data_IF_505773029658
#
_entry.id   IF_505773029658
#
_cell.length_a   1.000
_cell.length_b   1.000
_cell.length_c   1.000
_cell.angle_alpha   90.00
_cell.angle_beta   90.00
_cell.angle_gamma   90.00
#
_symmetry.space_group_name_H-M   'P 1'
#
loop_
_entity.id
_entity.type
_entity.pdbx_description
1 polymer ?
#
# COMPACT_ATOMS: atom_id res chain seq x y z
N UNK A 1 11.95 25.75 -7.52
CA UNK A 1 11.88 24.45 -7.26
C UNK A 1 13.72 24.24 -6.74
N UNK A 2 14.24 24.16 -7.93
CA UNK A 2 15.65 23.57 -7.27
C UNK A 2 16.45 24.41 -5.94
N UNK A 3 16.47 25.41 -6.04
CA UNK A 3 16.60 26.40 -4.36
C UNK A 3 15.75 25.46 -3.26
N UNK A 4 14.33 25.26 -3.46
CA UNK A 4 13.65 24.82 -2.69
C UNK A 4 14.18 23.75 -1.78
N UNK A 5 14.35 23.00 -3.06
CA UNK A 5 14.60 21.31 -2.17
C UNK A 5 16.37 21.49 -2.02
N UNK A 6 16.83 22.62 -2.16
CA UNK A 6 18.68 22.61 -2.12
C UNK A 6 19.32 21.29 -3.32
N UNK A 7 18.62 21.45 -4.42
CA UNK A 7 19.62 20.60 -5.13
C UNK A 7 21.21 20.41 -5.06
N UNK A 8 22.15 21.79 -4.88
CA UNK A 8 23.25 22.04 -4.91
C UNK A 8 24.10 21.20 -3.62
N UNK A 9 23.25 21.14 -2.55
CA UNK A 9 23.91 20.45 -1.25
C UNK A 9 23.49 18.79 -0.95
N UNK A 10 22.43 18.44 -2.09
CA UNK A 10 22.25 17.16 -2.36
C UNK A 10 23.21 16.68 -3.60
N UNK A 11 23.62 17.16 -4.39
CA UNK A 11 24.33 17.12 -5.55
C UNK A 11 23.35 16.22 -6.77
N UNK A 12 21.98 16.85 -6.86
CA UNK A 12 21.14 16.23 -7.87
C UNK A 12 20.98 17.15 -8.75
N UNK A 13 19.89 16.62 -9.56
CA UNK A 13 19.75 17.43 -10.75
C UNK A 13 18.01 17.12 -11.33
N UNK A 14 17.47 17.56 -11.96
CA UNK A 14 15.80 17.50 -12.54
C UNK A 14 16.24 16.08 -13.34
N UNK A 15 16.98 15.92 -14.08
CA UNK A 15 16.48 14.53 -14.31
C UNK A 15 17.24 13.25 -13.85
N UNK A 16 17.82 13.38 -12.57
CA UNK A 16 17.65 12.48 -11.61
C UNK A 16 16.95 12.17 -10.84
N UNK A 17 16.06 13.42 -10.35
CA UNK A 17 14.94 13.47 -9.47
C UNK A 17 13.94 12.75 -9.73
N UNK A 18 13.50 12.76 -11.56
CA UNK A 18 13.00 12.94 -12.51
C UNK A 18 12.67 11.06 -12.67
N UNK A 19 13.87 10.73 -13.04
CA UNK A 19 14.50 9.03 -13.15
C UNK A 19 13.97 8.56 -11.89
N UNK A 20 14.75 9.14 -11.07
CA UNK A 20 14.47 8.11 -9.34
C UNK A 20 12.66 8.53 -8.85
N UNK A 21 11.86 9.45 -9.34
CA UNK A 21 10.84 9.19 -9.00
C UNK A 21 9.64 8.51 -9.92
N UNK A 22 10.26 8.14 -11.42
CA UNK A 22 9.47 7.50 -11.90
C UNK A 22 10.10 5.87 -11.53
N UNK A 23 10.98 6.00 -10.95
CA UNK A 23 11.62 4.34 -10.53
C UNK A 23 10.60 4.05 -9.23
N UNK A 24 10.61 5.10 -8.34
CA UNK A 24 9.95 4.91 -6.90
C UNK A 24 7.84 4.45 -7.28
N UNK A 25 7.84 5.33 -8.25
CA UNK A 25 6.21 5.12 -8.86
C UNK A 25 6.30 3.46 -9.75
N UNK A 26 7.00 3.05 -10.40
CA UNK A 26 7.31 1.58 -11.23
C UNK A 26 7.46 0.81 -10.00
N UNK A 27 8.38 0.90 -9.19
CA UNK A 27 8.54 -0.02 -7.66
C UNK A 27 7.19 -0.04 -7.17
N UNK A 28 6.56 0.71 -6.55
CA UNK A 28 5.04 0.83 -6.22
C UNK A 28 3.48 1.04 -6.43
N UNK A 29 3.55 0.87 -7.87
CA UNK A 29 2.86 0.92 -9.02
C UNK A 29 1.72 -0.42 -8.87
N UNK A 30 2.39 -1.40 -8.10
CA UNK A 30 1.31 -2.18 -7.80
C UNK A 30 0.11 -1.98 -6.91
N UNK A 31 0.36 -0.83 -6.18
CA UNK A 31 -0.23 -0.83 -4.78
C UNK A 31 -2.12 -0.11 -5.58
N UNK A 32 -1.59 0.50 -6.89
CA UNK A 32 -3.02 0.78 -7.76
C UNK A 32 -3.63 -0.76 -7.93
N UNK A 33 -3.33 -2.19 -8.27
CA UNK A 33 -4.42 -2.74 -8.39
C UNK A 33 -4.35 -4.08 -6.89
N UNK A 34 -3.51 -4.11 -5.82
CA UNK A 34 -3.59 -5.01 -5.10
C UNK A 34 -4.54 -4.67 -4.28
N UNK A 35 -4.36 -3.34 -3.50
CA UNK A 35 -4.85 -2.35 -2.46
C UNK A 35 -6.34 -2.43 -2.90
N UNK A 36 -6.92 -2.28 -4.17
CA UNK A 36 -8.61 -2.65 -4.37
C UNK A 36 -8.79 -3.73 -4.76
N UNK A 37 -8.17 -4.50 -5.07
CA UNK A 37 -8.62 -5.95 -4.59
C UNK A 37 -8.62 -6.54 -3.64
N UNK A 38 -7.73 -6.36 -2.79
CA UNK A 38 -7.80 -6.70 -1.08
C UNK A 38 -8.41 -5.70 -0.21
N UNK A 39 -9.27 -4.85 -0.50
CA UNK A 39 -9.86 -4.31 0.10
C UNK A 39 -11.76 -4.46 -0.47
N UNK A 40 -11.78 -4.80 -1.47
CA UNK A 40 -12.52 -5.14 -2.12
C UNK A 40 -13.19 -7.01 -2.21
N UNK A 41 -12.25 -7.07 -1.33
CA UNK A 41 -12.18 -8.97 -0.90
C UNK A 41 -12.21 -9.83 -2.10
N UNK A 42 -11.45 -9.39 -2.74
CA UNK A 42 -11.43 -10.61 -4.07
C UNK A 42 -11.30 -11.56 -4.02
N UNK A 43 -12.19 -12.62 -4.56
CA UNK A 43 -11.75 -14.19 -4.49
C UNK A 43 -12.66 -14.85 -3.35
N UNK A 44 -12.81 -13.68 -2.06
CA UNK A 44 -13.77 -14.35 -1.11
C UNK A 44 -15.07 -14.99 -1.57
N UNK A 45 -15.82 -15.75 -1.11
CA UNK A 45 -17.05 -16.31 -1.82
C UNK A 45 -18.27 -15.81 -1.29
N UNK A 46 -17.77 -15.98 0.28
CA UNK A 46 -18.59 -15.73 1.73
C UNK A 46 -18.27 -14.38 2.35
N UNK A 47 -18.85 -13.91 2.41
CA UNK A 47 -19.03 -12.90 3.34
C UNK A 47 -19.94 -12.57 4.49
N UNK A 48 -19.40 -11.90 5.88
CA UNK A 48 -20.12 -12.34 6.96
C UNK A 48 -21.72 -11.18 7.15
N UNK A 49 -22.25 -11.50 7.99
CA UNK A 49 -23.90 -11.19 7.89
C UNK A 49 -23.27 -9.69 7.88
N UNK A 50 -23.62 -8.75 7.16
CA UNK A 50 -23.95 -6.99 7.46
C UNK A 50 -22.21 -6.70 7.14
N UNK A 51 -21.74 -7.19 6.64
CA UNK A 51 -20.44 -6.75 5.92
C UNK A 51 -21.02 -6.57 4.25
N UNK A 52 -20.73 -5.77 3.53
CA UNK A 52 -20.45 -4.85 1.92
C UNK A 52 -19.33 -4.89 1.87
N UNK A 53 -19.09 -5.09 0.34
CA UNK A 53 -18.20 -4.95 -0.50
C UNK A 53 -17.87 -3.79 -0.84
N UNK A 54 -16.70 -2.81 -0.82
CA UNK A 54 -16.45 -2.10 -1.32
C UNK A 54 -16.19 -1.67 -3.10
N UNK A 55 -16.33 -0.54 -3.28
CA UNK A 55 -16.21 -1.01 -4.66
C UNK A 55 -14.89 -0.18 -5.17
N UNK A 56 -14.97 -1.67 -6.16
CA UNK A 56 -12.84 -1.67 -6.39
C UNK A 56 -12.36 -0.16 -7.38
N UNK A 57 -13.20 0.07 -8.04
CA UNK A 57 -13.02 1.18 -8.75
C UNK A 57 -12.64 2.42 -8.02
N UNK A 58 -13.79 2.72 -6.70
CA UNK A 58 -13.68 4.09 -5.85
C UNK A 58 -12.58 3.88 -5.08
N UNK A 59 -11.76 2.22 -4.48
CA UNK A 59 -10.62 1.91 -4.11
C UNK A 59 -9.75 2.40 -5.03
N UNK A 60 -9.25 2.20 -5.88
CA UNK A 60 -8.17 2.94 -7.04
C UNK A 60 -7.97 3.61 -6.86
N UNK A 61 -9.33 4.44 -6.98
CA UNK A 61 -9.34 6.27 -7.49
C UNK A 61 -8.79 6.62 -6.02
N UNK A 62 -9.33 6.48 -4.94
CA UNK A 62 -9.02 6.58 -3.35
C UNK A 62 -7.29 6.49 -2.82
N UNK A 63 -6.87 5.28 -3.71
CA UNK A 63 -5.51 4.96 -3.28
C UNK A 63 -4.48 5.44 -4.42
N UNK A 64 -4.65 6.16 -5.10
CA UNK A 64 -4.17 6.65 -6.31
C UNK A 64 -3.97 8.46 -5.61
N UNK A 65 -5.10 8.79 -5.37
CA UNK A 65 -5.67 10.32 -4.52
C UNK A 65 -5.07 10.25 -3.39
N UNK A 66 -5.33 9.58 -2.93
CA UNK A 66 -4.76 9.19 -0.96
C UNK A 66 -3.09 9.06 -1.30
N UNK A 67 -2.39 8.23 -2.26
CA UNK A 67 -0.78 7.96 -2.37
C UNK A 67 -0.53 9.26 -3.28
N UNK A 68 -0.80 10.31 -3.86
CA UNK A 68 -0.58 11.28 -4.32
C UNK A 68 -0.60 12.50 -3.02
N UNK A 69 -1.54 12.44 -2.90
CA UNK A 69 -1.60 13.73 -1.79
C UNK A 69 -0.52 13.24 -0.39
N UNK A 70 -0.36 12.50 -0.04
CA UNK A 70 0.58 11.73 1.03
C UNK A 70 1.32 11.72 0.72
N UNK A 71 2.17 11.57 -0.39
CA UNK A 71 3.85 11.40 -1.53
C UNK A 71 3.47 13.11 -1.29
N UNK A 72 2.80 14.25 -2.12
CA UNK A 72 3.43 15.39 -2.14
C UNK A 72 3.42 16.20 -0.54
N UNK A 73 3.05 16.09 0.12
CA UNK A 73 3.07 15.99 1.62
C UNK A 73 4.30 15.84 2.11
N UNK A 74 4.44 14.73 1.97
CA UNK A 74 6.18 14.29 2.33
C UNK A 74 6.91 14.88 1.46
N UNK A 75 6.94 15.46 -0.13
CA UNK A 75 7.57 16.02 -0.61
C UNK A 75 8.25 17.29 -0.38
N UNK A 76 6.76 18.22 -0.28
CA UNK A 76 7.04 19.39 -0.29
C UNK A 76 7.24 19.88 1.32
N UNK A 77 6.67 19.09 2.07
CA UNK A 77 6.80 19.58 3.62
C UNK A 77 7.63 19.13 4.60
N UNK A 78 8.27 17.65 4.21
CA UNK A 78 8.97 16.82 4.92
C UNK A 78 10.63 17.02 4.14
N UNK A 79 10.03 17.47 2.82
CA UNK A 79 11.45 17.52 1.98
C UNK A 79 12.19 15.74 1.63
N UNK A 80 11.20 14.81 1.75
CA UNK A 80 12.37 13.62 1.76
C UNK A 80 12.02 12.99 0.48
N UNK A 81 12.15 11.89 -0.45
CA UNK A 81 12.54 11.44 -1.56
C UNK A 81 11.27 10.15 -1.18
N UNK A 82 11.06 9.68 0.21
CA UNK A 82 9.85 8.86 0.11
C UNK A 82 8.49 9.33 -0.30
N UNK A 83 7.89 7.80 -0.88
CA UNK A 83 6.61 7.92 -1.56
C UNK A 83 5.94 7.25 -0.16
N UNK A 84 4.26 7.73 -0.09
CA UNK A 84 3.30 7.06 0.53
C UNK A 84 2.24 6.77 -0.23
N UNK A 85 1.88 5.76 0.43
CA UNK A 85 0.49 4.18 -0.44
C UNK A 85 -0.18 4.00 1.01
N UNK A 86 -0.63 3.38 0.64
CA UNK A 86 -1.74 1.89 1.49
C UNK A 86 -1.32 0.99 1.65
N UNK A 87 -0.42 1.11 3.28
CA UNK A 87 0.11 0.25 3.49
C UNK A 87 -0.36 -1.77 3.57
N UNK A 88 0.43 -2.24 3.30
CA UNK A 88 0.05 -3.70 3.37
C UNK A 88 -0.01 -4.37 3.87
N UNK A 89 0.49 -3.99 5.43
CA UNK A 89 0.40 -4.72 6.63
C UNK A 89 -1.01 -4.35 7.09
N UNK A 90 -1.49 -3.24 6.72
CA UNK A 90 -2.22 -2.17 7.35
C UNK A 90 -3.66 -2.76 6.55
N UNK A 91 -3.45 -2.64 5.22
CA UNK A 91 -4.94 -3.51 4.48
C UNK A 91 -5.50 -4.56 4.45
N UNK A 92 -4.09 -5.35 4.64
CA UNK A 92 -4.26 -6.95 4.95
C UNK A 92 -5.35 -7.05 6.42
N UNK A 93 -5.02 -6.18 7.56
CA UNK A 93 -5.05 -6.13 8.68
C UNK A 93 -6.68 -5.72 8.85
N UNK A 94 -6.84 -4.63 8.03
CA UNK A 94 -8.26 -3.99 7.53
C UNK A 94 -8.75 -4.95 6.77
N UNK A 95 -8.54 -5.32 5.85
CA UNK A 95 -9.69 -6.38 4.75
C UNK A 95 -9.89 -7.95 5.69
N UNK A 96 -8.70 -8.55 5.81
CA UNK A 96 -9.11 -10.04 6.27
C UNK A 96 -8.72 -10.33 8.17
N UNK A 97 -8.79 -9.23 8.70
CA UNK A 97 -9.17 -9.16 10.06
C UNK A 97 -10.18 -8.50 10.45
N UNK A 98 -10.25 -7.63 10.28
CA UNK A 98 -11.04 -6.51 11.25
C UNK A 98 -12.40 -7.02 10.38
N UNK A 99 -12.49 -6.56 8.56
CA UNK A 99 -13.99 -6.16 8.15
C UNK A 99 -13.94 -8.50 8.12
N UNK A 100 -13.55 -9.35 7.61
CA UNK A 100 -13.57 -10.03 7.24
C UNK A 100 -13.81 -11.00 8.62
N UNK A 101 -12.77 -10.81 9.43
CA UNK A 101 -12.39 -11.57 10.48
C UNK A 101 -13.86 -11.84 12.25
N UNK A 102 -13.65 -9.92 11.69
CA UNK A 102 -14.73 -9.65 12.86
C UNK A 102 -15.96 -9.42 12.41
N UNK A 103 -16.30 -9.44 11.41
CA UNK A 103 -17.49 -9.00 10.44
C UNK A 103 -17.78 -7.43 10.46
N UNK A 104 -16.79 -6.53 10.89
CA UNK A 104 -17.02 -5.11 11.39
C UNK A 104 -17.06 -4.34 9.88
N UNK A 105 -18.77 -3.69 9.36
CA UNK A 105 -18.52 -2.77 8.64
C UNK A 105 -17.60 -2.29 7.65
N UNK A 106 -16.87 -2.10 6.85
CA UNK A 106 -16.00 -1.48 5.98
C UNK A 106 -15.79 -0.15 6.67
N UNK A 107 -17.27 0.47 6.44
CA UNK A 107 -17.45 2.08 6.51
C UNK A 107 -16.59 2.35 8.28
N UNK A 108 -17.15 1.64 9.12
CA UNK A 108 -16.46 1.50 10.05
C UNK A 108 -15.32 1.16 10.39
N UNK A 109 -14.77 0.56 10.21
CA UNK A 109 -13.29 0.09 9.81
C UNK A 109 -12.74 1.59 9.24
N UNK A 110 -13.12 1.83 8.24
CA UNK A 110 -12.26 3.12 8.38
C UNK A 110 -12.54 4.44 8.49
N UNK A 111 -13.84 4.56 9.77
CA UNK A 111 -13.57 5.40 11.05
C UNK A 111 -12.74 5.00 11.83
N UNK A 112 -12.35 3.40 12.04
CA UNK A 112 -11.33 3.26 13.16
C UNK A 112 -9.86 4.42 12.52
N UNK A 113 -9.89 3.78 11.11
CA UNK A 113 -8.55 3.80 10.54
C UNK A 113 -8.32 5.88 10.28
N UNK A 114 -9.58 6.68 10.47
CA UNK A 114 -9.04 7.89 10.50
C UNK A 114 -9.25 8.37 12.07
N UNK A 115 -9.87 7.81 13.00
CA UNK A 115 -9.65 8.43 14.02
C UNK A 115 -8.14 7.73 14.70
N UNK A 116 -7.23 6.54 14.20
CA UNK A 116 -6.23 6.31 14.44
C UNK A 116 -4.86 7.10 13.71
N UNK A 117 -5.40 7.86 12.65
CA UNK A 117 -4.60 8.77 11.90
C UNK A 117 -4.79 10.54 12.37
N UNK A 118 -5.74 10.63 13.35
CA UNK A 118 -6.26 11.75 14.03
C UNK A 118 -5.81 11.98 15.04
N UNK A 119 -5.52 10.45 15.85
CA UNK A 119 -4.81 10.24 17.31
C UNK A 119 -3.04 10.57 16.75
N UNK A 120 -2.57 9.64 15.66
CA UNK A 120 -1.31 9.84 15.18
C UNK A 120 -0.72 11.66 15.05
N UNK A 121 -1.72 12.58 14.61
CA UNK A 121 -1.60 13.85 14.36
C UNK A 121 -1.29 14.43 15.80
N UNK A 122 -1.59 14.07 16.79
CA UNK A 122 -2.07 15.08 18.11
C UNK A 122 -0.79 14.03 18.49
N UNK A 123 -0.28 13.26 18.70
CA UNK A 123 0.82 12.20 19.25
C UNK A 123 2.18 12.95 18.50
N UNK A 124 2.13 12.98 17.04
CA UNK A 124 3.20 13.65 16.64
C UNK A 124 3.22 15.17 17.06
N UNK A 125 2.26 15.94 16.82
CA UNK A 125 2.37 17.05 17.77
C UNK A 125 2.97 17.23 18.67
N UNK A 126 2.95 16.53 19.68
CA UNK A 126 2.88 17.16 21.30
C UNK A 126 4.68 16.33 21.33
N UNK A 127 5.38 15.47 20.28
CA UNK A 127 6.21 14.98 20.31
C UNK A 127 6.05 13.76 21.12
N UNK A 128 5.38 12.85 21.49
CA UNK A 128 4.98 11.90 22.26
C UNK A 128 5.27 10.36 21.47
N UNK A 129 5.08 10.76 19.98
CA UNK A 129 5.25 9.35 18.99
C UNK A 129 6.86 9.15 19.02
N UNK A 130 7.63 9.93 19.29
CA UNK A 130 9.18 9.66 19.03
C UNK A 130 9.79 9.10 20.59
N UNK A 131 8.93 9.36 21.68
CA UNK A 131 9.11 8.29 22.96
C UNK A 131 8.80 7.10 22.68
N UNK A 132 7.70 6.69 22.44
CA UNK A 132 6.85 5.24 22.16
C UNK A 132 8.00 4.86 20.92
N UNK A 133 8.55 5.63 20.30
CA UNK A 133 9.65 4.56 19.09
C UNK A 133 10.93 4.04 20.19
N UNK A 134 11.18 4.62 21.03
CA UNK A 134 12.39 4.45 21.66
C UNK A 134 12.31 3.81 23.08
N UNK A 135 11.12 2.89 23.03
CA UNK A 135 10.40 2.34 24.27
C UNK A 135 10.55 1.08 23.88
N UNK A 136 10.21 1.03 22.42
CA UNK A 136 9.82 -0.41 21.82
C UNK A 136 10.96 -1.37 21.46
N UNK A 137 11.20 -2.53 22.13
CA UNK A 137 12.22 -3.28 21.80
C UNK A 137 11.89 -3.52 20.08
N UNK A 138 13.27 -3.58 19.71
CA UNK A 138 13.67 -3.82 17.86
C UNK A 138 13.10 -5.26 17.62
N UNK A 139 13.04 -6.32 18.93
CA UNK A 139 12.66 -7.69 18.18
C UNK A 139 10.90 -7.65 18.20
N UNK A 140 10.43 -6.72 19.35
CA UNK A 140 9.09 -6.90 18.84
C UNK A 140 8.48 -5.98 17.68
N UNK A 141 8.88 -5.14 17.08
CA UNK A 141 8.95 -4.41 15.83
C UNK A 141 8.95 -5.54 14.76
N UNK A 142 10.32 -6.27 14.88
CA UNK A 142 10.62 -7.39 13.11
C UNK A 142 9.36 -8.23 13.91
N UNK A 143 8.81 -9.20 15.09
CA UNK A 143 8.08 -9.78 15.07
C UNK A 143 6.65 -9.62 14.72
N UNK A 144 6.38 -8.34 14.87
CA UNK A 144 5.22 -7.88 13.99
C UNK A 144 4.97 -7.70 12.35
N UNK A 145 6.15 -7.58 11.99
CA UNK A 145 6.45 -7.29 10.22
C UNK A 145 6.65 -8.77 9.66
N UNK A 146 6.95 -10.06 10.37
CA UNK A 146 7.33 -11.10 10.19
C UNK A 146 5.65 -12.04 9.97
N UNK A 147 5.32 -11.89 11.35
CA UNK A 147 3.82 -12.69 11.51
C UNK A 147 3.10 -12.04 10.55
N UNK A 148 2.54 -10.53 10.06
CA UNK A 148 1.73 -10.18 9.24
C UNK A 148 2.12 -10.22 7.84
N UNK A 149 3.49 -10.58 7.01
CA UNK A 149 3.92 -10.73 5.96
C UNK A 149 3.75 -12.36 5.85
N UNK A 150 3.83 -13.38 6.71
CA UNK A 150 3.03 -14.46 6.47
C UNK A 150 1.38 -15.12 6.42
N UNK A 151 0.83 -14.04 7.20
CA UNK A 151 -0.39 -14.03 6.94
C UNK A 151 -0.68 -13.49 5.96
N UNK A 152 -0.28 -12.54 4.83
CA UNK A 152 -0.43 -12.13 3.99
C UNK A 152 -0.39 -13.14 2.95
N UNK A 153 1.10 -13.57 2.93
CA UNK A 153 1.35 -14.66 1.56
C UNK A 153 0.44 -16.13 1.90
N UNK A 154 -0.02 -16.19 3.06
CA UNK A 154 -1.12 -17.10 3.40
C UNK A 154 -1.86 -17.15 2.37
N UNK A 155 -2.65 -15.87 2.62
CA UNK A 155 -4.21 -15.35 1.93
C UNK A 155 -3.94 -15.26 0.50
N UNK A 156 -2.81 -14.77 0.18
CA UNK A 156 -2.27 -15.02 -1.55
C UNK A 156 -2.14 -16.32 -2.15
N UNK A 157 -1.52 -17.42 -0.98
CA UNK A 157 -1.87 -19.03 -1.43
C UNK A 157 -3.20 -19.31 -1.62
N UNK A 158 -4.17 -18.88 -1.13
CA UNK A 158 -5.22 -19.18 -0.54
C UNK A 158 -6.30 -18.63 -1.98
N UNK A 159 -5.66 -17.74 -2.19
CA UNK A 159 -6.73 -16.32 -3.15
C UNK A 159 -6.49 -17.38 -4.81
N UNK A 160 -4.77 -17.44 -4.83
CA UNK A 160 -4.19 -18.31 -6.03
C UNK A 160 -4.61 -19.72 -5.95
N UNK A 161 -5.68 -20.16 -5.10
CA UNK A 161 -5.74 -21.95 -4.72
C UNK A 161 -4.64 -22.65 -4.93
N UNK A 162 -3.25 -22.51 -4.45
CA UNK A 162 -2.37 -22.86 -4.15
C UNK A 162 -2.99 -23.72 -2.89
N UNK A 163 -3.29 -23.15 -1.81
CA UNK A 163 -4.14 -23.44 -0.73
C UNK A 163 -5.63 -23.56 -0.62
N UNK A 164 -6.01 -24.34 -0.04
CA UNK A 164 -7.27 -24.49 0.05
C UNK A 164 -7.92 -25.07 1.99
N UNK A 165 -9.01 -24.84 2.35
CA UNK A 165 -9.00 -25.40 3.29
C UNK A 165 -9.56 -27.11 3.85
N UNK A 166 -9.19 -27.32 5.02
CA UNK A 166 -9.24 -28.75 5.41
C UNK A 166 -9.82 -29.06 6.31
N UNK A 167 -11.21 -29.88 6.51
CA UNK A 167 -12.01 -29.94 7.52
C UNK A 167 -11.56 -30.55 8.53
N UNK A 168 -10.16 -31.55 7.82
CA UNK A 168 -9.82 -31.90 9.51
C UNK A 168 -7.70 -31.39 9.45
N UNK A 169 -7.65 -30.78 8.95
CA UNK A 169 -6.49 -29.95 8.73
C UNK A 169 -6.29 -28.50 9.23
N UNK A 170 -7.20 -27.78 9.12
CA UNK A 170 -7.77 -26.35 8.43
C UNK A 170 -6.54 -26.44 7.19
N UNK A 171 -5.86 -27.09 6.47
CA UNK A 171 -4.84 -26.74 5.43
C UNK A 171 -4.96 -27.59 4.66
N UNK A 172 -4.75 -27.67 2.85
CA UNK A 172 -4.10 -28.37 2.11
C UNK A 172 -3.92 -28.02 0.95
N UNK A 173 -2.90 -28.74 0.29
CA UNK A 173 -2.90 -28.49 -1.03
C UNK A 173 -3.89 -28.39 -2.19
N UNK A 174 -4.14 -26.87 -2.59
CA UNK A 174 -5.25 -27.10 -3.84
C UNK A 174 -5.07 -27.70 -5.07
N UNK A 175 -5.73 -27.55 -5.66
CA UNK A 175 -5.55 -28.11 -7.67
C UNK A 175 -4.55 -27.37 -8.51
N UNK A 176 -2.91 -27.57 -8.00
CA UNK A 176 -1.83 -26.87 -8.60
C UNK A 176 -1.96 -27.27 -10.41
N UNK A 177 -2.91 -28.10 -10.82
CA UNK A 177 -2.98 -28.64 -11.97
C UNK A 177 -3.87 -27.29 -13.03
N UNK A 178 -5.31 -26.86 -11.90
CA UNK A 178 -5.93 -25.90 -12.40
C UNK A 178 -4.81 -24.67 -13.07
N UNK A 179 -5.78 -24.24 -14.11
CA UNK A 179 -5.18 -22.87 -15.12
C UNK A 179 -4.40 -21.74 -14.51
N UNK A 180 -6.06 -21.11 -13.41
CA UNK A 180 -5.55 -20.28 -12.38
C UNK A 180 -4.29 -20.54 -11.17
N UNK A 181 -4.20 -21.31 -10.96
CA UNK A 181 -3.01 -21.79 -10.26
C UNK A 181 -2.01 -21.78 -10.22
N UNK A 182 -1.81 -22.47 -11.60
CA UNK A 182 -0.43 -22.59 -12.82
C UNK A 182 -0.58 -21.55 -13.16
N UNK A 183 -1.30 -20.15 -13.35
CA UNK A 183 -1.17 -18.76 -13.62
C UNK A 183 -0.47 -17.76 -12.52
N UNK A 184 -0.68 -18.47 -11.11
CA UNK A 184 -0.66 -17.48 -10.04
C UNK A 184 1.06 -17.86 -9.87
N UNK A 185 1.33 -19.44 -9.47
CA UNK A 185 2.68 -20.08 -9.66
C UNK A 185 3.83 -19.60 -10.78
N UNK A 186 3.41 -19.13 -12.38
CA UNK A 186 4.10 -18.91 -13.15
C UNK A 186 4.73 -17.16 -12.88
N UNK A 187 3.59 -16.33 -12.28
CA UNK A 187 3.58 -15.02 -11.57
C UNK A 187 4.44 -15.01 -10.41
N UNK A 188 4.58 -15.90 -9.49
CA UNK A 188 5.29 -15.87 -8.64
C UNK A 188 6.64 -15.93 -8.62
N UNK A 189 6.36 -17.56 -9.61
CA UNK A 189 8.28 -17.78 -10.20
C UNK A 189 8.49 -16.59 -10.94
N UNK A 190 8.18 -15.69 -11.46
CA UNK A 190 8.42 -14.48 -12.56
C UNK A 190 8.58 -13.33 -11.64
N UNK A 191 8.07 -12.94 -10.85
CA UNK A 191 8.70 -11.88 -10.04
C UNK A 191 9.22 -12.11 -9.05
N UNK A 192 9.56 -13.36 -8.68
CA UNK A 192 10.50 -13.73 -7.43
C UNK A 192 12.26 -13.62 -8.57
N UNK A 193 12.31 -14.23 -9.85
CA UNK A 193 13.38 -14.10 -11.06
C UNK A 193 13.69 -12.20 -11.06
N UNK A 194 12.35 -11.78 -11.10
CA UNK A 194 13.12 -10.52 -11.65
C UNK A 194 13.39 -9.46 -10.12
N UNK A 195 13.20 -9.82 -9.12
CA UNK A 195 13.65 -9.50 -8.03
C UNK A 195 15.23 -9.57 -7.65
N UNK A 196 15.48 -10.90 -7.91
CA UNK A 196 16.56 -11.57 -7.42
C UNK A 196 17.45 -11.02 -8.73
N UNK A 197 17.18 -10.71 -10.06
CA UNK A 197 18.12 -10.01 -10.86
C UNK A 197 17.87 -8.09 -10.47
N UNK A 198 17.44 -8.17 -9.39
CA UNK A 198 17.24 -6.67 -8.98
C UNK A 198 16.57 -5.46 -10.10
N UNK A 199 15.74 -5.96 -10.81
CA UNK A 199 15.09 -5.03 -11.54
C UNK A 199 13.95 -4.49 -10.59
N UNK A 200 13.92 -2.82 -10.97
CA UNK A 200 13.40 -2.21 -9.97
C UNK A 200 11.65 -2.35 -11.06
N UNK A 201 10.85 -2.63 -9.92
CA UNK A 201 9.47 -2.93 -9.83
C UNK A 201 9.32 -4.14 -10.55
N UNK A 202 9.79 -5.42 -10.18
CA UNK A 202 9.98 -6.68 -10.68
C UNK A 202 8.85 -7.43 -10.03
N UNK A 203 7.72 -7.09 -9.13
CA UNK A 203 6.77 -7.11 -9.31
C UNK A 203 5.59 -6.87 -9.85
N UNK A 204 5.51 -5.25 -9.81
CA UNK A 204 5.17 -4.65 -10.95
C UNK A 204 5.08 -5.13 -12.24
N UNK A 205 6.36 -5.48 -13.48
CA UNK A 205 6.58 -6.52 -14.28
C UNK A 205 6.24 -7.68 -14.31
N UNK A 206 6.28 -8.43 -12.96
CA UNK A 206 5.79 -9.74 -13.16
C UNK A 206 4.48 -9.82 -12.91
N UNK A 207 3.50 -8.81 -12.23
CA UNK A 207 2.07 -9.28 -12.90
C UNK A 207 1.77 -8.86 -13.77
N UNK A 208 2.23 -8.07 -15.11
CA UNK A 208 2.41 -7.33 -16.62
C UNK A 208 2.27 -8.56 -17.41
N UNK A 209 3.37 -9.53 -17.21
CA UNK A 209 3.62 -10.98 -17.38
C UNK A 209 2.84 -12.05 -17.40
N UNK A 210 2.45 -11.89 -16.23
CA UNK A 210 1.57 -12.60 -15.96
C UNK A 210 -0.23 -12.50 -16.24
N UNK A 211 -0.61 -10.90 -16.05
CA UNK A 211 -1.83 -10.55 -16.87
C UNK A 211 -1.41 -11.50 -18.68
N UNK A 212 -0.36 -10.97 -18.88
CA UNK A 212 -0.01 -11.00 -20.05
C UNK A 212 -0.51 -12.93 -20.64
N UNK A 213 0.29 -13.91 -19.97
CA UNK A 213 0.26 -14.96 -19.64
C UNK A 213 -1.46 -15.30 -19.31
N UNK A 214 -1.91 -15.13 -18.84
CA UNK A 214 -3.67 -15.09 -18.66
C UNK A 214 -4.00 -14.72 -20.20
N UNK A 215 -4.14 -13.92 -20.47
CA UNK A 215 -4.21 -13.63 -21.72
C UNK A 215 -4.18 -14.57 -23.10
N UNK A 216 -2.96 -14.83 -22.87
CA UNK A 216 -2.69 -15.95 -23.86
C UNK A 216 -3.24 -17.49 -23.99
N UNK A 217 -3.55 -17.31 -22.46
CA UNK A 217 -3.65 -19.20 -21.89
C UNK A 217 -5.34 -18.67 -22.05
N UNK A 218 -6.11 -17.39 -22.49
CA UNK A 218 -7.55 -17.43 -22.70
C UNK A 218 -8.33 -17.54 -20.92
N UNK A 219 -7.30 -17.46 -19.88
CA UNK A 219 -7.92 -17.53 -18.81
C UNK A 219 -8.21 -15.70 -18.35
N UNK A 220 -7.64 -15.12 -18.84
CA UNK A 220 -7.92 -13.63 -18.84
C UNK A 220 -8.54 -12.72 -20.19
N UNK A 221 -9.54 -12.33 -20.18
CA UNK A 221 -10.15 -11.69 -21.64
C UNK A 221 -9.62 -9.88 -21.97
N UNK A 222 -8.87 -10.52 -23.04
CA UNK A 222 -7.88 -9.12 -23.64
C UNK A 222 -8.42 -8.28 -23.70
N UNK A 223 -7.96 -6.54 -23.71
CA UNK A 223 -8.84 -5.50 -23.57
C UNK A 223 -9.24 -5.10 -25.04
N UNK A 224 -10.06 -4.83 -25.24
CA UNK A 224 -10.94 -4.88 -26.67
C UNK A 224 -11.13 -3.50 -27.85
N UNK A 225 -10.16 -2.58 -27.31
CA UNK A 225 -9.94 -1.37 -27.55
C UNK A 225 -9.46 -0.32 -26.34
N UNK A 226 -9.23 0.55 -27.30
CA UNK A 226 -8.05 1.98 -26.41
C UNK A 226 -8.76 2.67 -25.26
N UNK A 227 -9.84 2.30 -25.33
CA UNK A 227 -11.03 2.22 -24.18
C UNK A 227 -10.79 1.41 -22.70
N UNK A 228 -10.60 0.31 -23.11
CA UNK A 228 -10.07 -0.40 -21.85
C UNK A 228 -8.64 -0.67 -21.64
N UNK A 229 -7.88 0.58 -21.85
CA UNK A 229 -6.63 0.71 -21.39
C UNK A 229 -6.32 1.97 -20.66
N UNK A 230 -7.12 2.85 -21.34
CA UNK A 230 -7.30 4.56 -21.07
C UNK A 230 -8.81 4.87 -20.74
N UNK A 231 -9.22 5.37 -19.77
CA UNK A 231 -10.73 5.47 -19.49
C UNK A 231 -10.42 7.12 -18.36
N UNK A 232 -11.69 7.26 -17.96
CA UNK A 232 -12.23 8.27 -16.94
C UNK A 232 -11.87 7.62 -15.64
N UNK A 233 -11.28 8.16 -15.17
CA UNK A 233 -11.01 7.78 -13.52
C UNK A 233 -12.16 7.48 -12.82
N UNK A 234 -12.25 6.19 -12.21
CA UNK A 234 -13.60 5.95 -11.28
C UNK A 234 -13.70 7.11 -10.25
N UNK A 235 -15.16 6.79 -10.24
CA UNK A 235 -15.89 7.93 -9.34
C UNK A 235 -15.52 7.97 -7.63
N UNK A 236 -15.03 8.30 -6.96
CA UNK A 236 -14.37 8.18 -5.37
C UNK A 236 -15.94 8.16 -4.68
N UNK A 237 -17.14 8.68 -5.11
CA UNK A 237 -18.27 8.74 -4.44
C UNK A 237 -18.87 7.70 -3.70
N UNK A 238 -18.54 6.58 -3.91
CA UNK A 238 -19.01 5.38 -3.07
C UNK A 238 -18.31 5.61 -1.86
N UNK A 239 -17.11 5.52 -1.68
CA UNK A 239 -15.79 5.38 -0.53
C UNK A 239 -15.79 6.88 0.02
N UNK A 240 -15.98 8.09 -0.32
CA UNK A 240 -15.39 9.00 0.16
C UNK A 240 -16.45 9.59 1.36
N UNK A 241 -15.52 10.26 2.27
CA UNK A 241 -16.15 10.50 3.49
C UNK A 241 -16.99 9.34 4.35
N UNK A 242 -16.83 8.16 4.09
CA UNK A 242 -17.45 7.05 4.44
C UNK A 242 -16.96 6.55 6.15
N UNK A 243 -16.11 6.87 6.29
CA UNK A 243 -15.20 6.96 7.46
C UNK A 243 -16.19 8.18 8.69
N UNK A 244 -17.05 8.76 8.06
CA UNK A 244 -17.62 10.11 9.22
C UNK A 244 -19.20 9.48 9.14
N UNK A 245 -19.57 8.73 8.25
CA UNK A 245 -20.86 8.39 8.44
C UNK A 245 -20.98 7.87 9.44
N UNK A 246 -20.01 6.56 9.81
CA UNK A 246 -19.87 5.01 11.20
C UNK A 246 -18.73 5.79 12.19
N UNK A 247 -18.10 7.29 12.03
CA UNK A 247 -17.43 7.75 13.31
C UNK A 247 -17.96 7.66 15.01
N UNK A 248 -19.43 7.38 15.13
CA UNK A 248 -20.26 7.21 16.03
C UNK A 248 -19.76 6.02 16.51
N UNK A 249 -19.83 4.93 15.56
CA UNK A 249 -19.77 3.27 15.92
C UNK A 249 -18.50 2.75 16.41
N UNK A 250 -17.48 3.89 16.43
CA UNK A 250 -16.18 3.01 17.04
C UNK A 250 -15.81 3.45 18.26
N UNK A 251 -16.75 3.86 19.37
CA UNK A 251 -16.99 3.91 20.45
C UNK A 251 -17.10 2.60 21.24
N UNK A 252 -16.56 1.39 20.88
CA UNK A 252 -16.64 0.17 21.58
C UNK A 252 -15.47 -0.61 21.76
N UNK A 253 -15.51 -1.59 22.63
CA UNK A 253 -14.51 -1.88 23.14
C UNK A 253 -13.50 -2.88 22.11
N UNK A 254 -14.14 -3.43 21.23
CA UNK A 254 -14.01 -4.00 20.05
C UNK A 254 -12.74 -2.84 18.88
N UNK A 255 -13.53 -1.81 18.68
CA UNK A 255 -13.03 -0.66 17.98
C UNK A 255 -11.76 -0.38 18.50
N UNK A 256 -11.82 -0.05 19.63
CA UNK A 256 -10.63 0.30 20.48
C UNK A 256 -9.51 -0.79 20.35
N UNK A 257 -9.58 -1.73 20.25
CA UNK A 257 -8.68 -3.20 20.05
C UNK A 257 -8.40 -2.22 18.61
N UNK A 258 -9.28 -2.60 18.01
CA UNK A 258 -8.93 -1.94 16.64
C UNK A 258 -7.81 -0.79 16.12
N UNK A 259 -8.52 0.08 16.84
CA UNK A 259 -7.83 1.64 16.52
C UNK A 259 -6.55 1.55 17.28
N UNK A 260 -6.28 0.75 18.21
CA UNK A 260 -5.08 0.58 18.45
C UNK A 260 -3.97 -0.42 18.13
N UNK A 261 -4.52 -1.37 16.88
CA UNK A 261 -3.37 -2.23 16.61
C UNK A 261 -3.37 -1.30 15.27
N UNK A 262 -3.89 -0.61 14.66
CA UNK A 262 -3.35 0.32 13.32
C UNK A 262 -2.51 0.97 13.80
N UNK A 263 -3.05 1.96 15.40
CA UNK A 263 -1.69 2.51 15.57
C UNK A 263 -0.53 2.00 15.76
N UNK A 264 -0.78 0.83 16.37
CA UNK A 264 0.82 -0.11 16.70
C UNK A 264 1.58 -0.36 15.34
N UNK A 265 0.60 -1.13 14.03
CA UNK A 265 0.98 -1.85 13.33
C UNK A 265 1.98 -0.59 12.35
N UNK A 266 0.84 0.79 11.94
CA UNK A 266 1.31 1.67 11.28
C UNK A 266 2.96 2.50 11.99
N UNK A 267 2.65 2.49 12.68
CA UNK A 267 3.89 3.67 13.67
C UNK A 267 4.89 2.60 13.38
N UNK A 268 5.18 1.30 13.26
CA UNK A 268 6.36 0.58 13.47
C UNK A 268 6.46 0.41 11.78
N UNK A 269 5.66 0.14 10.78
CA UNK A 269 5.60 0.77 9.07
C UNK A 269 6.37 1.60 9.05
N UNK A 270 6.20 2.80 9.07
CA UNK A 270 6.03 4.09 9.27
C UNK A 270 7.61 4.40 9.29
N UNK A 271 8.16 4.08 11.03
CA UNK A 271 9.35 4.54 11.43
C UNK A 271 10.17 2.95 10.79
N UNK A 272 9.98 2.11 10.68
CA UNK A 272 11.01 1.00 10.08
C UNK A 272 11.27 1.53 8.68
N UNK A 273 10.45 1.45 7.83
CA UNK A 273 10.01 2.62 6.32
C UNK A 273 11.13 3.51 6.25
N UNK A 274 10.79 4.73 7.14
CA UNK A 274 11.68 6.00 6.93
C UNK A 274 13.08 6.10 7.77
N UNK A 275 13.27 5.20 8.33
CA UNK A 275 14.79 4.51 8.96
C UNK A 275 15.35 4.13 7.80
N UNK A 276 14.75 2.70 7.31
CA UNK A 276 15.34 2.32 6.00
C UNK A 276 15.83 2.82 4.79
N UNK A 277 14.84 4.16 4.37
CA UNK A 277 14.75 4.74 3.08
C UNK A 277 15.74 5.91 3.48
N UNK A 278 15.87 6.47 4.26
CA UNK A 278 16.64 7.25 4.89
C UNK A 278 18.43 7.21 5.12
N UNK A 279 18.19 5.99 5.99
CA UNK A 279 19.62 5.01 5.63
C UNK A 279 20.58 5.45 4.46
N UNK A 280 19.80 4.70 3.57
CA UNK A 280 20.03 4.52 2.11
C UNK A 280 20.62 5.72 1.17
N UNK A 281 19.63 7.11 1.86
CA UNK A 281 19.50 7.84 1.19
C UNK A 281 20.96 8.94 1.58
N UNK A 282 20.85 8.47 2.96
CA UNK A 282 22.32 8.91 3.80
C UNK A 282 22.03 10.45 4.20
N UNK A 283 20.79 10.65 4.98
CA UNK A 283 20.14 11.31 6.02
C UNK A 283 20.10 11.34 6.76
N UNK A 284 20.90 9.88 7.61
CA UNK A 284 21.02 9.70 8.98
C UNK A 284 22.09 10.05 9.75
N UNK A 285 22.03 11.28 10.80
CA UNK A 285 23.01 12.04 11.56
C UNK A 285 22.81 11.59 12.87
N UNK A 286 23.73 10.91 13.27
CA UNK A 286 23.41 10.50 15.00
C UNK A 286 22.82 9.51 15.39
N UNK A 287 22.36 8.76 14.95
CA UNK A 287 21.32 7.50 14.88
C UNK A 287 19.83 8.16 14.69
N UNK A 288 20.08 9.28 14.30
CA UNK A 288 18.54 10.39 14.22
C UNK A 288 18.25 10.64 12.94
N UNK A 289 16.64 10.50 12.24
CA UNK A 289 16.37 10.86 11.15
C UNK A 289 16.33 12.72 11.64
N UNK A 290 16.66 13.62 10.77
CA UNK A 290 16.79 14.71 11.20
C UNK A 290 15.55 14.84 10.36
N UNK A 291 14.55 16.02 10.81
CA UNK A 291 12.98 16.81 10.58
C UNK A 291 12.41 15.23 10.79
N UNK A 292 12.51 13.97 11.48
CA UNK A 292 11.64 12.86 11.98
C UNK A 292 10.18 13.45 12.04
N UNK A 293 10.06 14.26 12.77
CA UNK A 293 8.35 14.72 13.17
C UNK A 293 7.76 15.51 11.96
N UNK A 294 8.63 16.30 10.61
CA UNK A 294 7.58 16.10 9.75
C UNK A 294 7.36 15.17 8.59
N UNK A 295 8.14 14.13 8.72
CA UNK A 295 7.83 12.69 8.14
C UNK A 295 7.11 12.09 8.52
N UNK A 296 6.85 12.05 9.62
CA UNK A 296 5.45 11.15 10.76
C UNK A 296 4.58 12.28 10.36
N UNK A 297 4.36 13.44 10.58
CA UNK A 297 3.50 14.19 10.46
C UNK A 297 2.62 13.80 9.25
N UNK A 298 3.61 13.71 8.02
CA UNK A 298 2.74 14.07 6.43
C UNK A 298 2.15 12.28 6.94
N UNK A 299 2.90 11.72 6.93
CA UNK A 299 2.62 10.13 6.85
C UNK A 299 0.84 9.70 7.96
N UNK A 300 0.83 10.62 8.69
CA UNK A 300 -0.36 10.69 9.21
C UNK A 300 -1.53 11.51 8.88
N UNK A 301 -1.19 12.71 8.02
CA UNK A 301 -2.01 13.59 7.23
C UNK A 301 -2.59 12.45 6.14
N UNK A 302 -1.36 11.26 5.78
CA UNK A 302 -1.64 10.86 4.33
C UNK A 302 -2.93 9.78 5.04
N UNK A 303 -2.43 9.17 6.39
CA UNK A 303 -3.57 8.29 6.77
C UNK A 303 -4.33 9.12 7.07
N UNK A 304 -4.92 10.38 7.17
CA UNK A 304 -6.12 10.67 7.36
C UNK A 304 -7.05 11.05 6.13
N UNK A 305 -5.94 11.42 5.22
CA UNK A 305 -6.17 11.65 3.79
C UNK A 305 -7.01 10.43 3.18
N UNK A 306 -6.19 9.23 3.43
CA UNK A 306 -6.39 7.94 3.04
C UNK A 306 -7.94 7.62 3.19
N UNK A 307 -7.75 7.51 4.67
CA UNK A 307 -9.89 7.40 5.75
C UNK A 307 -10.83 8.22 4.69
N UNK A 308 -10.72 9.25 4.51
CA UNK A 308 -11.35 10.16 4.41
C UNK A 308 -12.11 10.14 3.35
N UNK A 309 -11.28 9.56 2.15
CA UNK A 309 -11.29 9.42 0.16
C UNK A 309 -11.75 8.27 0.25
N UNK A 310 -11.37 7.35 1.68
CA UNK A 310 -11.92 5.95 1.52
C UNK A 310 -10.75 4.80 0.99
N UNK A 311 -9.75 4.91 1.29
CA UNK A 311 -8.69 4.03 1.48
C UNK A 311 -8.11 3.50 2.40
N UNK A 312 -7.73 2.60 2.73
CA UNK A 312 -6.85 1.97 4.12
C UNK A 312 -5.19 2.87 4.56
N UNK A 313 -5.16 2.45 5.69
CA UNK A 313 -3.60 3.37 6.19
C UNK A 313 -3.09 3.71 5.30
N UNK A 314 -2.41 5.11 5.15
CA UNK A 314 -1.44 5.53 4.04
C UNK A 314 -0.42 5.45 5.07
N UNK A 315 0.54 4.91 4.40
CA UNK A 315 2.23 4.95 5.18
C UNK A 315 3.56 5.03 4.95
N UNK A 316 4.38 4.85 4.93
CA UNK A 316 5.70 5.07 4.34
C UNK A 316 6.17 3.89 3.28
N UNK A 317 6.66 3.90 2.27
CA UNK A 317 6.85 2.64 1.29
C UNK A 317 8.77 2.81 1.11
N UNK A 318 8.97 1.07 1.34
CA UNK A 318 10.46 0.80 1.31
C UNK A 318 10.66 0.88 -0.14
N UNK A 319 9.66 0.48 -1.21
CA UNK A 319 10.05 0.67 -2.20
C UNK A 319 10.86 2.23 -2.92
N UNK A 320 10.71 2.84 -1.97
CA UNK A 320 11.19 4.79 -2.26
C UNK A 320 13.03 4.50 -2.71
N UNK A 321 13.11 3.07 -1.88
CA UNK A 321 14.95 2.45 -1.90
C UNK A 321 15.07 2.77 -3.00
N UNK A 322 14.36 2.01 -4.09
CA UNK A 322 14.77 2.14 -5.48
C UNK A 322 15.12 3.54 -6.10
N UNK A 323 13.93 4.75 -6.16
CA UNK A 323 14.32 5.78 -6.62
C UNK A 323 15.56 6.04 -5.73
N UNK A 324 16.12 6.41 -4.67
CA UNK A 324 16.82 6.28 -3.82
C UNK A 324 18.08 5.72 -4.30
N UNK A 325 18.24 4.45 -4.47
CA UNK A 325 19.13 3.88 -5.28
C UNK A 325 19.55 4.17 -6.74
N UNK A 326 18.41 4.97 -7.58
CA UNK A 326 18.48 5.81 -8.39
C UNK A 326 19.23 7.28 -8.46
N UNK A 327 18.98 7.11 -7.29
CA UNK A 327 19.66 9.04 -7.58
C UNK A 327 18.74 9.89 -6.44
N UNK A 328 17.98 9.26 -6.59
CA UNK A 328 17.23 10.58 -5.93
C UNK A 328 17.20 10.61 -4.46
N UNK A 329 17.36 11.78 -3.92
CA UNK A 329 17.86 12.80 -2.80
C UNK A 329 17.15 14.22 -2.29
N UNK A 330 16.28 14.28 -3.18
CA UNK A 330 15.29 15.65 -2.50
C UNK A 330 13.80 15.23 -2.56
N UNK A 331 13.06 15.24 -1.58
CA UNK A 331 11.15 16.29 -1.90
C UNK A 331 10.74 16.12 -3.68
N UNK A 332 11.99 16.58 -4.18
CA UNK A 332 11.28 16.60 -5.95
C UNK A 332 11.38 15.29 -6.29
N UNK A 333 11.73 14.24 -5.61
CA UNK A 333 11.62 12.47 -6.54
C UNK A 333 9.76 12.28 -5.93
N UNK A 334 9.28 12.51 -4.54
CA UNK A 334 8.52 12.10 -4.07
C UNK A 334 7.31 13.46 -4.91
N UNK A 335 7.54 14.30 -5.71
CA UNK A 335 6.57 15.21 -6.00
C UNK A 335 6.36 14.75 -7.74
N UNK A 336 7.19 14.10 -7.92
CA UNK A 336 7.13 13.20 -9.53
C UNK A 336 6.61 11.95 -9.14
N UNK A 337 7.12 11.36 -8.40
CA UNK A 337 6.13 9.83 -8.33
C UNK A 337 4.79 10.27 -7.68
N UNK A 338 4.48 11.52 -6.94
CA UNK A 338 2.85 12.09 -6.91
C UNK A 338 2.29 12.25 -8.30
N UNK A 339 3.49 12.96 -9.06
CA UNK A 339 2.94 13.08 -10.49
C UNK A 339 2.08 12.17 -11.37
N UNK A 340 2.80 10.61 -11.42
CA UNK A 340 2.70 9.57 -11.83
C UNK A 340 1.58 9.25 -11.18
N UNK A 341 1.19 8.60 -9.73
CA UNK A 341 0.17 8.15 -9.22
C UNK A 341 -1.03 9.04 -9.84
N UNK A 342 -1.23 10.50 -9.84
CA UNK A 342 -2.48 11.31 -10.61
C UNK A 342 -2.07 10.64 -11.54
N UNK A 343 -1.46 10.28 -12.85
CA UNK A 343 -1.57 9.83 -14.29
C UNK A 343 -2.04 8.57 -14.35
N UNK A 344 -1.99 7.54 -13.18
CA UNK A 344 -2.55 6.57 -13.60
C UNK A 344 -3.42 6.24 -12.95
N UNK A 345 -4.27 7.32 -12.75
CA UNK A 345 -5.65 7.28 -12.79
C UNK A 345 -6.28 7.40 -13.94
N UNK A 346 -6.05 7.52 -15.23
CA UNK A 346 -6.16 7.44 -16.14
C UNK A 346 -6.11 6.25 -16.82
N UNK A 347 -5.50 5.10 -16.32
CA UNK A 347 -5.06 3.75 -16.48
C UNK A 347 -6.31 2.85 -15.87
N UNK A 348 -7.29 3.51 -14.97
CA UNK A 348 -8.08 2.59 -14.36
C UNK A 348 -8.84 1.26 -15.01
N UNK A 349 -8.87 1.37 -16.11
CA UNK A 349 -9.69 0.40 -16.78
C UNK A 349 -8.73 -1.15 -17.41
N UNK A 350 -7.52 -0.76 -16.77
CA UNK A 350 -6.56 -1.98 -16.17
C UNK A 350 -7.01 -2.85 -15.16
N UNK A 351 -8.04 -2.25 -14.51
CA UNK A 351 -8.36 -3.42 -13.17
C UNK A 351 -9.03 -4.59 -13.97
N UNK A 352 -9.71 -4.65 -15.01
CA UNK A 352 -9.94 -5.66 -15.59
C UNK A 352 -9.46 -7.00 -16.03
N UNK A 353 -7.96 -6.30 -16.25
CA UNK A 353 -6.94 -7.78 -16.18
C UNK A 353 -6.15 -7.92 -15.43
N UNK A 354 -6.33 -7.06 -14.07
CA UNK A 354 -5.94 -8.02 -12.91
C UNK A 354 -6.46 -8.41 -12.13
N UNK A 355 -6.51 -9.67 -12.48
CA UNK A 355 -7.33 -10.88 -11.46
C UNK A 355 -7.13 -11.49 -10.25
N UNK A 356 -7.33 -12.09 -9.47
CA UNK A 356 -7.17 -12.72 -7.93
C UNK A 356 -5.50 -13.38 -8.03
N UNK A 357 -5.32 -14.22 -9.45
CA UNK A 357 -4.09 -14.75 -8.94
C UNK A 357 -3.25 -13.96 -9.42
N UNK A 358 -3.34 -12.60 -10.53
CA UNK A 358 -2.15 -12.12 -10.72
C UNK A 358 -1.68 -10.67 -9.51
N UNK A 359 -2.59 -10.98 -8.48
CA UNK A 359 -2.54 -10.00 -7.69
C UNK A 359 -2.14 -10.44 -6.18
N UNK A 360 -2.20 -12.11 -5.95
CA UNK A 360 -1.17 -13.07 -5.67
C UNK A 360 -0.05 -13.09 -5.21
N UNK A 361 1.11 -12.48 -6.10
CA UNK A 361 2.30 -12.26 -6.60
C UNK A 361 2.81 -11.13 -5.49
N UNK A 362 2.84 -10.92 -4.05
CA UNK A 362 2.94 -10.12 -3.01
C UNK A 362 3.26 -10.57 -2.17
#
# INVERSE_FOLDING_TARGET
MSKFFKFKEFGTSYRREFMAGLTTFLAMAYILFVNPSTLALDGIEQLPDGVTRIDKGAVFTATAIAAAIGTLIMGLFARYPIALAPGMGLNAFFAYTVVLGFGIPWETALAGVLASGLIFIVLTVTGLRTLIIDAIPANLKLAVGAGIGLFIAFIGFQNSGIVQNSDATLVELGDLTAGPTLLAIFGIIVSVMLLAMGLKGGIFYGMVLTAIAGMVTGLIAPPSGMGDIIGSAPSVAPTFGAAFTHFGDIFTIEMLVVILTFLFVDFFDTAGTLVAVATQAGFMKDNKLPRANRALFADSAATVVGAVVGTSTTTSYIESTAGVGAGGRTGFTSVVTAGFFILALFFSPLLSVVTAEVTALR
#
